data_IF_762158175752
#
_entry.id   IF_762158175752
#
_cell.length_a   1.000
_cell.length_b   1.000
_cell.length_c   1.000
_cell.angle_alpha   90.00
_cell.angle_beta   90.00
_cell.angle_gamma   90.00
#
_symmetry.space_group_name_H-M   'P 1'
#
loop_
_entity.id
_entity.type
_entity.pdbx_description
1 polymer ?
#
# COMPACT_ATOMS: atom_id res chain seq x y z
N UNK A 1 -21.18 4.01 2.80
CA UNK A 1 -19.75 4.48 2.62
C UNK A 1 -18.67 5.43 3.91
N UNK A 2 -17.48 5.19 4.28
CA UNK A 2 -17.03 6.13 5.13
C UNK A 2 -15.99 7.10 4.09
N UNK A 3 -16.34 8.32 4.21
CA UNK A 3 -15.72 9.29 3.27
C UNK A 3 -15.01 10.38 4.03
N UNK A 4 -13.95 10.07 4.42
CA UNK A 4 -13.16 11.21 5.40
C UNK A 4 -12.61 12.45 4.66
N UNK A 5 -12.39 12.20 3.73
CA UNK A 5 -12.00 13.67 2.63
C UNK A 5 -13.14 14.76 2.62
N UNK A 6 -14.50 13.93 2.67
CA UNK A 6 -15.51 15.31 3.04
C UNK A 6 -15.45 15.92 3.99
N UNK A 7 -14.94 15.19 5.19
CA UNK A 7 -15.22 15.83 6.73
C UNK A 7 -13.76 16.51 6.73
N UNK A 8 -12.58 16.74 5.65
CA UNK A 8 -11.81 17.40 5.38
C UNK A 8 -10.65 16.58 6.14
N UNK A 9 -10.64 15.64 6.67
CA UNK A 9 -9.39 15.01 7.09
C UNK A 9 -9.80 14.20 8.14
N UNK A 10 -8.48 13.54 9.02
CA UNK A 10 -8.48 13.25 10.52
C UNK A 10 -7.22 13.49 10.58
N UNK A 11 -7.56 13.66 11.91
CA UNK A 11 -6.11 13.62 12.82
C UNK A 11 -6.30 13.41 14.12
N UNK A 12 -5.40 12.10 14.66
CA UNK A 12 -5.50 11.91 15.85
C UNK A 12 -3.96 11.07 15.73
N UNK A 13 -3.82 11.09 17.28
CA UNK A 13 -2.05 10.29 18.08
C UNK A 13 -2.51 8.45 17.48
N UNK A 14 -3.18 8.16 17.21
CA UNK A 14 -3.70 6.92 16.60
C UNK A 14 -4.61 6.73 15.87
N UNK A 15 -4.84 5.90 15.14
CA UNK A 15 -5.99 5.54 14.06
C UNK A 15 -6.64 4.24 14.03
N UNK A 16 -7.48 3.88 14.47
CA UNK A 16 -8.46 2.73 13.60
C UNK A 16 -9.76 2.84 13.29
N UNK A 17 -9.82 2.54 12.22
CA UNK A 17 -10.81 2.31 11.28
C UNK A 17 -10.79 1.18 11.33
N UNK A 18 -12.58 0.23 11.12
CA UNK A 18 -12.86 -0.98 10.78
C UNK A 18 -14.00 -1.15 10.63
N UNK A 19 -14.36 -1.62 9.17
CA UNK A 19 -15.66 -1.40 8.25
C UNK A 19 -15.90 -3.25 8.07
N UNK A 20 -16.90 -3.59 8.69
CA UNK A 20 -17.34 -4.85 8.37
C UNK A 20 -18.77 -5.12 7.54
N UNK A 21 -18.95 -4.55 6.87
CA UNK A 21 -19.95 -3.88 5.82
C UNK A 21 -19.16 -4.75 4.48
N UNK A 22 -20.46 -5.67 4.18
CA UNK A 22 -19.93 -5.82 2.29
C UNK A 22 -20.66 -5.10 1.61
N UNK A 23 -19.42 -4.87 0.58
CA UNK A 23 -20.35 -3.77 -0.48
C UNK A 23 -20.06 -2.47 -0.27
N UNK A 24 -19.52 -1.89 0.98
CA UNK A 24 -19.24 -0.87 1.59
C UNK A 24 -18.09 0.00 1.04
N UNK A 25 -17.84 0.72 0.34
CA UNK A 25 -16.60 1.71 0.44
C UNK A 25 -15.63 2.27 1.49
N UNK A 26 -14.66 2.54 1.41
CA UNK A 26 -14.04 3.32 2.26
C UNK A 26 -13.29 4.33 1.28
N UNK A 27 -13.39 5.57 1.57
CA UNK A 27 -12.28 6.58 1.16
C UNK A 27 -11.80 7.47 2.27
N UNK A 28 -10.73 7.19 2.34
CA UNK A 28 -9.97 7.53 3.18
C UNK A 28 -8.64 8.47 2.66
N UNK A 29 -8.73 9.73 3.19
CA UNK A 29 -8.20 10.92 2.62
C UNK A 29 -7.41 11.94 3.67
N UNK A 30 -6.42 12.07 3.42
CA UNK A 30 -5.25 13.19 4.72
C UNK A 30 -5.65 12.72 6.00
N UNK A 31 -5.54 11.45 5.73
CA UNK A 31 -5.95 10.51 7.93
C UNK A 31 -4.23 10.85 8.07
N UNK A 32 -4.15 11.26 9.44
CA UNK A 32 -2.75 12.01 9.83
C UNK A 32 -2.77 10.79 11.51
N UNK A 33 -2.11 9.98 12.01
CA UNK A 33 -1.95 9.35 12.76
C UNK A 33 -0.45 9.97 13.49
N UNK A 34 -0.27 10.84 14.22
CA UNK A 34 0.65 12.27 14.57
C UNK A 34 1.72 11.53 15.57
N UNK A 35 0.93 10.07 16.69
CA UNK A 35 2.10 9.68 17.64
C UNK A 35 2.10 7.74 17.49
N UNK A 36 1.66 7.14 16.43
CA UNK A 36 1.30 5.86 16.24
C UNK A 36 0.84 5.39 15.53
N UNK A 37 -0.19 4.13 15.13
CA UNK A 37 -0.07 3.97 14.20
C UNK A 37 -1.69 4.20 13.15
N UNK A 38 -1.78 4.08 12.23
CA UNK A 38 -2.33 3.89 11.70
C UNK A 38 -3.27 2.87 10.71
N UNK A 39 -4.25 2.13 11.80
CA UNK A 39 -4.76 0.87 11.10
C UNK A 39 -6.48 0.87 10.66
N UNK A 40 -6.46 0.31 9.26
CA UNK A 40 -7.64 0.65 8.76
C UNK A 40 -7.49 -0.86 8.08
N UNK A 41 -9.11 -2.13 8.55
CA UNK A 41 -9.65 -3.19 8.19
C UNK A 41 -10.68 -3.02 7.66
N UNK A 42 -10.84 -4.13 6.97
CA UNK A 42 -12.36 -3.50 5.98
C UNK A 42 -12.67 -4.81 4.79
N UNK A 43 -14.15 -5.30 4.62
CA UNK A 43 -14.34 -6.00 3.67
C UNK A 43 -14.83 -5.85 2.68
N UNK A 44 -14.92 -4.78 1.85
CA UNK A 44 -15.47 -3.94 0.70
C UNK A 44 -13.96 -3.30 -0.33
N UNK A 45 -14.19 -2.26 -0.52
CA UNK A 45 -13.39 -1.96 -1.48
C UNK A 45 -12.96 -0.06 -0.47
N UNK A 46 -11.53 -0.04 -0.33
CA UNK A 46 -10.49 0.71 0.50
C UNK A 46 -10.31 1.71 -1.22
N UNK A 47 -10.14 3.39 -0.72
CA UNK A 47 -9.55 4.06 -1.67
C UNK A 47 -8.61 5.08 -0.47
N UNK A 48 -7.52 5.03 -0.65
CA UNK A 48 -6.45 5.30 0.18
C UNK A 48 -5.92 6.72 -0.56
N UNK A 49 -5.56 8.31 0.37
CA UNK A 49 -5.21 8.86 -0.63
C UNK A 49 -4.31 9.74 0.59
N UNK A 50 -3.17 10.49 0.67
CA UNK A 50 -2.54 10.98 1.45
C UNK A 50 -2.55 11.03 2.73
N UNK A 51 -1.82 10.16 3.19
CA UNK A 51 -2.33 9.14 4.54
C UNK A 51 -0.97 9.12 5.03
N UNK A 52 -1.19 9.19 6.67
CA UNK A 52 0.60 8.95 7.08
C UNK A 52 0.42 8.70 8.62
N UNK A 53 1.59 8.04 9.28
CA UNK A 53 1.48 7.35 10.53
C UNK A 53 2.79 7.90 10.84
N UNK A 54 3.10 8.19 12.52
CA UNK A 54 4.32 8.22 13.11
C UNK A 54 4.89 6.72 13.13
N UNK A 55 3.81 5.85 13.43
CA UNK A 55 4.17 4.34 13.63
C UNK A 55 3.84 3.92 12.28
N UNK A 56 3.05 2.47 12.82
CA UNK A 56 3.16 1.47 11.71
C UNK A 56 2.18 1.91 10.65
N UNK A 57 1.79 1.94 9.60
CA UNK A 57 0.39 2.06 8.40
C UNK A 57 0.15 0.77 8.05
N UNK A 58 -1.18 0.07 8.53
CA UNK A 58 -1.22 -1.06 7.85
C UNK A 58 -3.23 -1.03 7.46
N UNK A 59 -3.18 -1.57 6.18
CA UNK A 59 -4.49 -1.77 5.67
C UNK A 59 -4.25 -2.83 5.13
N UNK A 60 -5.84 -3.76 5.67
CA UNK A 60 -6.16 -4.83 5.51
C UNK A 60 -7.56 -4.75 4.73
N UNK A 61 -7.83 -5.40 3.92
CA UNK A 61 -8.44 -5.78 2.98
C UNK A 61 -8.96 -6.44 2.21
N UNK A 62 -10.54 -7.12 1.95
CA UNK A 62 -10.65 -8.51 1.61
C UNK A 62 -11.07 -8.11 -0.14
N UNK A 63 -11.80 -6.81 -0.26
CA UNK A 63 -12.07 -6.50 -1.63
C UNK A 63 -10.79 -6.13 -2.16
N UNK A 64 -11.13 -4.55 -2.73
CA UNK A 64 -9.98 -3.98 -3.80
C UNK A 64 -9.50 -2.97 -2.69
N UNK A 65 -7.97 -2.37 -3.41
CA UNK A 65 -7.76 -1.23 -2.60
C UNK A 65 -6.97 -0.75 -3.67
N UNK A 66 -7.57 0.94 -3.77
CA UNK A 66 -6.68 1.88 -4.91
C UNK A 66 -5.99 2.51 -3.55
N UNK A 67 -4.38 3.29 -4.17
CA UNK A 67 -3.76 3.75 -3.55
C UNK A 67 -3.44 5.43 -4.50
N UNK A 68 -3.69 6.36 -3.96
CA UNK A 68 -2.85 7.66 -4.71
C UNK A 68 -2.21 8.57 -3.91
N UNK A 69 -1.61 9.84 -4.40
CA UNK A 69 -0.92 10.32 -3.73
C UNK A 69 0.19 9.96 -2.25
N UNK A 70 0.54 10.59 -1.70
CA UNK A 70 1.51 10.00 -0.29
C UNK A 70 0.64 9.59 0.89
N UNK A 71 1.90 8.17 0.55
CA UNK A 71 1.43 7.33 1.83
C UNK A 71 2.46 6.93 2.45
N UNK A 72 2.84 7.76 3.44
CA UNK A 72 4.22 7.43 4.53
C UNK A 72 3.89 7.39 6.48
N UNK A 73 5.36 6.06 6.22
CA UNK A 73 4.90 5.68 7.36
C UNK A 73 6.46 5.83 8.03
N UNK A 74 6.15 6.37 9.26
CA UNK A 74 7.51 6.43 10.07
C UNK A 74 8.24 5.15 10.69
N UNK A 75 7.31 4.36 9.96
CA UNK A 75 7.43 2.78 10.59
C UNK A 75 7.18 1.49 9.13
N UNK A 76 6.57 0.35 9.63
CA UNK A 76 6.46 0.01 8.81
C UNK A 76 4.82 0.09 7.92
N UNK A 77 5.24 -0.07 6.45
CA UNK A 77 3.74 0.10 5.36
C UNK A 77 3.25 -1.64 5.90
N UNK A 78 2.08 -2.04 5.61
CA UNK A 78 1.39 -3.23 5.17
C UNK A 78 0.62 -2.77 4.32
N UNK A 79 0.74 -3.10 2.90
CA UNK A 79 -0.82 -3.09 2.26
C UNK A 79 -0.96 -4.19 2.05
N UNK A 80 -2.79 -4.95 2.49
CA UNK A 80 -3.19 -6.01 1.95
C UNK A 80 -4.59 -6.09 1.84
N UNK A 81 -4.46 -6.61 -0.28
CA UNK A 81 -6.58 -6.74 -0.43
C UNK A 81 -6.47 -8.64 -0.84
N UNK A 82 -7.01 -8.82 -0.57
CA UNK A 82 -7.92 -9.75 -1.21
C UNK A 82 -7.98 -10.22 -2.64
N UNK A 83 -8.30 -8.92 -3.07
CA UNK A 83 -8.41 -8.44 -4.59
C UNK A 83 -7.55 -7.76 -5.31
N UNK A 84 -7.64 -6.96 -5.53
CA UNK A 84 -6.82 -6.21 -6.87
C UNK A 84 -5.97 -5.24 -5.79
N UNK A 85 -4.70 -4.93 -6.28
CA UNK A 85 -4.22 -3.55 -5.29
C UNK A 85 -3.81 -2.78 -6.59
N UNK A 86 -4.62 -2.01 -6.60
CA UNK A 86 -3.87 -0.48 -7.37
C UNK A 86 -3.35 0.86 -7.31
N UNK A 87 -2.79 1.13 -7.46
CA UNK A 87 -1.55 2.16 -7.25
C UNK A 87 -1.24 3.02 -8.54
N UNK A 88 -1.74 4.59 -8.01
CA UNK A 88 -1.43 5.39 -9.31
C UNK A 88 -0.96 6.52 -9.06
N UNK A 89 0.27 7.22 -9.79
CA UNK A 89 0.58 8.31 -8.93
C UNK A 89 0.66 8.27 -7.49
N UNK A 90 1.06 7.27 -6.91
CA UNK A 90 1.21 7.55 -5.68
C UNK A 90 2.77 7.40 -5.19
N UNK A 91 2.99 7.66 -3.94
CA UNK A 91 4.80 7.61 -3.53
C UNK A 91 4.50 7.34 -2.01
N UNK A 92 4.98 5.79 -1.85
CA UNK A 92 4.60 5.14 -0.65
C UNK A 92 6.10 4.99 0.00
N UNK A 93 5.62 5.29 1.55
CA UNK A 93 7.69 5.23 2.02
C UNK A 93 7.13 4.88 3.17
N UNK A 94 7.77 3.50 3.41
CA UNK A 94 8.62 3.43 4.74
C UNK A 94 9.29 3.66 5.38
N UNK A 95 9.96 4.18 6.72
CA UNK A 95 11.06 3.96 7.35
C UNK A 95 11.42 2.81 7.59
N UNK A 96 10.59 2.01 8.02
CA UNK A 96 11.02 0.75 8.10
C UNK A 96 10.66 -0.49 6.63
N UNK A 97 10.00 -1.41 7.10
CA UNK A 97 9.90 -2.49 6.24
C UNK A 97 8.40 -1.76 5.20
N UNK A 98 8.12 -2.50 3.90
CA UNK A 98 7.08 -2.12 3.56
C UNK A 98 6.79 -3.61 2.59
N UNK A 99 5.25 -3.52 3.02
CA UNK A 99 5.01 -4.77 2.36
C UNK A 99 3.77 -4.71 1.01
N UNK A 100 2.71 -4.94 0.04
CA UNK A 100 2.32 -5.00 -0.71
C UNK A 100 2.00 -6.80 -1.05
N UNK A 101 0.81 -6.47 -0.41
CA UNK A 101 -0.11 -8.13 -1.02
C UNK A 101 -1.24 -8.08 -1.66
N UNK A 102 -1.45 -8.85 -2.86
CA UNK A 102 -2.67 -8.85 -3.31
C UNK A 102 -2.83 -10.30 -4.69
N UNK A 103 -4.07 -10.13 -4.69
CA UNK A 103 -4.36 -11.48 -5.56
C UNK A 103 -3.30 -10.46 -6.90
N UNK A 104 -3.87 -9.69 -7.34
CA UNK A 104 -3.00 -9.49 -8.61
C UNK A 104 -2.53 -7.47 -8.14
N UNK A 105 -1.59 -6.58 -8.87
CA UNK A 105 -1.36 -5.89 -8.29
C UNK A 105 -0.83 -4.57 -9.76
N UNK A 106 -1.18 -3.58 -9.89
CA UNK A 106 -1.19 -2.70 -10.82
C UNK A 106 -0.40 -1.42 -9.82
N UNK A 107 0.96 -0.98 -10.67
CA UNK A 107 1.25 0.15 -10.30
C UNK A 107 2.01 0.90 -11.07
N UNK A 108 1.31 2.18 -11.35
CA UNK A 108 1.93 2.94 -12.27
C UNK A 108 2.09 4.20 -11.81
N UNK A 109 3.15 4.77 -12.06
CA UNK A 109 3.64 6.28 -11.82
C UNK A 109 4.03 6.24 -10.38
N UNK A 110 3.95 5.24 -9.95
CA UNK A 110 4.07 4.64 -8.35
C UNK A 110 5.66 4.30 -7.63
N UNK A 111 5.87 5.46 -6.62
CA UNK A 111 7.44 5.40 -5.96
C UNK A 111 6.77 4.19 -4.58
N UNK A 112 7.66 3.24 -4.50
CA UNK A 112 7.36 2.89 -3.39
C UNK A 112 9.08 2.46 -3.14
N UNK A 113 9.12 2.68 -1.62
CA UNK A 113 10.28 3.11 -1.23
C UNK A 113 10.42 2.41 0.74
N UNK A 114 11.47 1.57 1.03
CA UNK A 114 11.68 1.06 2.14
C UNK A 114 12.60 1.56 2.61
N UNK A 115 13.17 1.71 3.75
CA UNK A 115 14.04 1.65 4.65
C UNK A 115 15.01 0.01 4.69
N UNK A 116 14.05 -0.54 4.83
CA UNK A 116 14.76 -1.90 4.99
C UNK A 116 14.13 -2.84 4.31
N UNK A 117 13.40 -4.09 3.93
CA UNK A 117 12.76 -4.89 3.16
C UNK A 117 11.53 -3.88 2.47
N UNK A 118 11.74 -4.39 1.39
CA UNK A 118 10.17 -3.86 0.08
C UNK A 118 9.95 -5.38 -0.84
N UNK A 119 8.58 -5.47 -0.09
CA UNK A 119 8.33 -7.38 -0.49
C UNK A 119 6.85 -6.84 -1.75
N UNK A 120 7.43 -7.32 -2.39
CA UNK A 120 5.36 -7.45 -3.33
C UNK A 120 5.13 -8.64 -3.71
N UNK A 121 3.97 -8.99 -3.58
CA UNK A 121 3.59 -10.48 -3.75
C UNK A 121 2.18 -10.31 -3.82
N UNK A 122 2.36 -11.03 -5.36
CA UNK A 122 0.98 -10.74 -6.21
C UNK A 122 0.82 -12.68 -6.38
N UNK A 123 -0.32 -13.46 -5.68
CA UNK A 123 -0.83 -14.77 -6.45
C UNK A 123 -1.06 -14.89 -8.18
N UNK A 124 -1.44 -13.83 -8.97
CA UNK A 124 -1.62 -14.09 -9.66
C UNK A 124 -0.26 -13.01 -10.97
N UNK A 125 -0.70 -11.85 -10.93
CA UNK A 125 -0.01 -11.24 -11.47
C UNK A 125 0.51 -9.58 -10.98
N UNK A 126 1.94 -9.39 -10.94
CA UNK A 126 2.20 -8.05 -10.80
C UNK A 126 3.25 -7.45 -12.22
N UNK A 127 2.25 -5.73 -12.16
CA UNK A 127 2.65 -5.01 -13.33
C UNK A 127 3.14 -3.55 -12.61
N UNK A 128 4.39 -3.47 -12.73
CA UNK A 128 5.15 -2.09 -12.24
C UNK A 128 5.08 -1.52 -13.80
N UNK A 129 4.96 -0.16 -13.80
CA UNK A 129 5.11 0.28 -15.26
C UNK A 129 4.95 2.17 -14.79
N UNK A 130 6.18 2.68 -15.14
CA UNK A 130 6.40 4.24 -15.09
C UNK A 130 6.84 4.31 -13.77
N UNK A 131 7.82 3.67 -12.80
CA UNK A 131 7.70 3.36 -11.31
C UNK A 131 9.12 3.48 -11.00
N UNK A 132 9.16 3.44 -9.58
CA UNK A 132 10.54 3.19 -9.05
C UNK A 132 10.28 2.34 -7.71
N UNK A 133 10.86 1.01 -7.57
CA UNK A 133 11.56 0.45 -6.39
C UNK A 133 12.41 0.49 -5.45
N UNK A 134 12.47 1.09 -4.90
CA UNK A 134 13.70 0.96 -3.73
C UNK A 134 13.97 0.18 -2.35
N UNK A 135 14.42 -0.30 -2.08
CA UNK A 135 14.80 -1.24 -0.71
C UNK A 135 16.61 -1.32 0.05
N UNK A 136 16.42 -1.82 0.57
CA UNK A 136 17.93 -2.35 1.27
C UNK A 136 17.76 -3.71 0.43
N UNK A 137 16.72 -4.82 0.12
CA UNK A 137 16.34 -5.86 -0.21
C UNK A 137 15.27 -5.65 -1.07
N UNK A 138 15.00 -5.98 -1.96
CA UNK A 138 13.60 -6.18 -2.71
C UNK A 138 13.55 -7.25 -2.93
N UNK A 139 11.97 -8.14 -2.79
CA UNK A 139 11.73 -8.88 -3.15
C UNK A 139 9.82 -8.95 -3.59
N UNK A 140 10.16 -9.42 -5.11
CA UNK A 140 9.04 -9.49 -6.13
C UNK A 140 8.58 -11.20 -6.55
N UNK A 141 7.51 -11.15 -5.90
CA UNK A 141 6.71 -12.69 -6.27
C UNK A 141 5.02 -12.53 -7.19
N UNK A 142 5.39 -13.25 -8.07
CA UNK A 142 4.00 -13.25 -8.63
C UNK A 142 4.09 -14.69 -9.81
N UNK A 143 2.74 -14.89 -10.63
CA UNK A 143 3.15 -16.04 -11.29
C UNK A 143 3.41 -15.38 -12.79
N UNK A 144 2.96 -14.34 -12.87
CA UNK A 144 3.37 -13.15 -14.10
C UNK A 144 3.79 -11.97 -13.28
N UNK A 145 5.15 -11.56 -14.08
CA UNK A 145 6.00 -10.49 -13.49
C UNK A 145 6.45 -9.55 -14.30
N UNK A 146 5.84 -8.47 -14.91
CA UNK A 146 6.34 -7.09 -15.67
C UNK A 146 6.59 -5.99 -14.90
N UNK A 147 8.20 -5.89 -14.88
CA UNK A 147 8.31 -4.55 -14.07
C UNK A 147 8.90 -3.66 -15.40
N UNK A 148 8.49 -2.81 -15.54
CA UNK A 148 8.82 -1.66 -16.54
C UNK A 148 9.64 -0.37 -15.84
N UNK A 149 10.40 -0.49 -14.65
CA UNK A 149 10.27 0.33 -13.74
C UNK A 149 11.93 0.52 -13.34
N UNK A 150 12.51 1.32 -12.56
CA UNK A 150 13.62 1.27 -11.58
C UNK A 150 13.73 0.67 -10.71
N UNK A 151 14.39 -0.45 -10.11
CA UNK A 151 14.92 -1.38 -9.16
C UNK A 151 16.13 -0.81 -8.53
N UNK A 152 15.99 -0.47 -7.48
CA UNK A 152 17.27 0.21 -6.55
C UNK A 152 17.12 -0.80 -5.01
N UNK A 153 18.62 -1.74 -5.18
CA UNK A 153 18.50 -2.82 -3.89
C UNK A 153 19.81 -3.04 -3.93
N UNK A 154 20.17 -3.53 -2.65
CA UNK A 154 21.13 -4.29 -2.60
C UNK A 154 21.46 -5.72 -3.22
N UNK A 155 19.73 -6.02 -2.64
CA UNK A 155 19.63 -7.51 -3.06
C UNK A 155 18.39 -7.82 -3.49
N UNK A 156 18.41 -8.01 -4.86
CA UNK A 156 17.02 -8.25 -5.59
C UNK A 156 17.50 -9.59 -5.67
N UNK A 157 15.34 -10.07 -5.35
CA UNK A 157 14.99 -11.05 -5.95
C UNK A 157 13.42 -11.15 -6.69
N UNK A 158 13.34 -11.17 -8.13
CA UNK A 158 12.46 -11.57 -8.96
C UNK A 158 12.28 -13.07 -8.79
N UNK A 159 10.67 -12.75 -8.92
CA UNK A 159 10.43 -14.59 -8.90
C UNK A 159 9.12 -14.83 -9.39
N UNK A 160 8.98 -15.73 -10.56
CA UNK A 160 7.94 -15.18 -11.19
C UNK A 160 7.68 -17.15 -11.72
N UNK A 161 6.19 -17.45 -11.53
CA UNK A 161 6.08 -18.76 -11.11
C UNK A 161 5.07 -18.76 -12.46
N UNK A 162 5.39 -19.77 -13.31
CA UNK A 162 4.11 -20.23 -14.21
C UNK A 162 3.66 -21.70 -14.30
#
# INVERSE_FOLDING_TARGET
AIDTAAMGGMYAGKIRLVSTEQGVGVNLANAVATQGDLTLDANGKIRLRDSSSAGNLQVSIQGELAVTGAIHSGGAVKLAAGGELTAQDADIAAKGDASLKARTQQLRRTRVSSGGTLALQANDALVVREGELQGETLHATAQQLDTQSALTAKDVTLQAEQ
#
